data_IF_819307101919
#
_entry.id   IF_819307101919
#
_cell.length_a   1.000
_cell.length_b   1.000
_cell.length_c   1.000
_cell.angle_alpha   90.00
_cell.angle_beta   90.00
_cell.angle_gamma   90.00
#
_symmetry.space_group_name_H-M   'P 1'
#
loop_
_entity.id
_entity.type
_entity.pdbx_description
1 polymer ?
#
# COMPACT_ATOMS: atom_id res chain seq x y z
N UNK A 1 -10.22 -12.24 5.26
CA UNK A 1 -10.02 -11.45 7.05
C UNK A 1 -9.00 -12.46 7.86
N UNK A 2 -8.51 -13.82 7.11
CA UNK A 2 -7.03 -14.42 7.82
C UNK A 2 -5.92 -13.53 7.69
N UNK A 3 -5.82 -13.11 6.70
CA UNK A 3 -4.65 -12.46 6.70
C UNK A 3 -4.83 -10.64 7.17
N UNK A 4 -5.54 -11.03 7.44
CA UNK A 4 -6.19 -9.36 8.32
C UNK A 4 -5.63 -9.28 9.85
N UNK A 5 -6.01 -10.81 10.71
CA UNK A 5 -6.14 -11.22 11.52
C UNK A 5 -4.37 -11.92 11.77
N UNK A 6 -3.72 -11.72 11.10
CA UNK A 6 -2.43 -12.50 10.81
C UNK A 6 -2.41 -13.96 11.40
N UNK A 7 -3.55 -14.92 10.78
CA UNK A 7 -3.16 -15.99 11.24
C UNK A 7 -2.98 -16.91 10.04
N UNK A 8 -2.02 -18.03 10.53
CA UNK A 8 -1.54 -18.97 9.73
C UNK A 8 -2.58 -19.25 8.80
N UNK A 9 -2.05 -19.71 7.46
CA UNK A 9 -3.27 -20.43 6.27
C UNK A 9 -3.39 -21.94 6.77
N UNK A 10 -4.01 -23.02 6.74
CA UNK A 10 -3.61 -24.24 7.11
C UNK A 10 -3.95 -24.65 5.31
N UNK A 11 -3.73 -25.74 4.75
CA UNK A 11 -3.82 -26.58 3.66
C UNK A 11 -5.71 -27.05 3.49
N UNK A 12 -5.62 -27.33 4.69
CA UNK A 12 -7.04 -27.50 5.17
C UNK A 12 -8.52 -26.85 5.52
N UNK A 13 -7.57 -25.27 5.27
CA UNK A 13 -8.73 -23.97 5.58
C UNK A 13 -8.74 -24.42 3.64
N UNK A 14 -7.58 -24.12 2.86
CA UNK A 14 -7.73 -23.55 1.53
C UNK A 14 -8.32 -25.25 0.63
N UNK A 15 -8.03 -26.54 0.90
CA UNK A 15 -9.51 -27.59 0.66
C UNK A 15 -10.67 -27.08 0.92
N UNK A 16 -11.41 -26.68 2.09
CA UNK A 16 -12.43 -26.34 2.45
C UNK A 16 -13.20 -24.92 1.51
N UNK A 17 -12.05 -24.13 1.67
CA UNK A 17 -12.69 -23.02 0.65
C UNK A 17 -13.06 -23.68 -1.05
N UNK A 18 -11.89 -24.16 -1.16
CA UNK A 18 -11.81 -25.35 -2.50
C UNK A 18 -13.58 -25.92 -2.61
N UNK A 19 -13.59 -26.56 -1.64
CA UNK A 19 -15.34 -27.63 -1.93
C UNK A 19 -16.17 -26.27 -1.48
N UNK A 20 -16.57 -25.46 -0.79
CA UNK A 20 -16.96 -24.09 -0.92
C UNK A 20 -17.37 -24.28 -2.04
N UNK A 21 -16.25 -23.77 -2.67
CA UNK A 21 -16.73 -23.18 -4.40
C UNK A 21 -16.78 -24.09 -5.25
N UNK A 22 -16.51 -25.70 -4.90
CA UNK A 22 -17.29 -26.75 -5.68
C UNK A 22 -18.56 -26.92 -5.67
N UNK A 23 -18.95 -27.09 -4.22
CA UNK A 23 -20.71 -27.01 -3.86
C UNK A 23 -21.15 -26.09 -4.32
N UNK A 24 -20.58 -24.70 -4.58
CA UNK A 24 -21.49 -23.27 -5.08
C UNK A 24 -21.96 -23.64 -6.49
N UNK A 25 -20.60 -24.55 -7.22
CA UNK A 25 -21.03 -24.61 -8.44
C UNK A 25 -21.65 -25.81 -8.95
N UNK A 26 -21.77 -26.54 -8.02
CA UNK A 26 -22.57 -27.84 -8.09
C UNK A 26 -24.55 -27.83 -7.58
N UNK A 27 -24.60 -26.51 -7.23
CA UNK A 27 -25.78 -25.82 -6.98
C UNK A 27 -26.23 -25.33 -8.10
N UNK A 28 -25.62 -24.45 -8.73
CA UNK A 28 -26.25 -24.02 -9.91
C UNK A 28 -26.25 -24.96 -11.24
N UNK A 29 -25.37 -25.75 -11.18
CA UNK A 29 -24.83 -26.75 -12.43
C UNK A 29 -24.98 -28.40 -11.63
N UNK A 30 -26.15 -28.64 -11.45
CA UNK A 30 -26.13 -29.85 -11.26
C UNK A 30 -25.88 -31.20 -11.88
N UNK A 31 -26.00 -30.95 -13.13
CA UNK A 31 -25.54 -32.02 -14.47
C UNK A 31 -24.06 -32.00 -14.36
N UNK A 32 -23.04 -31.13 -13.31
CA UNK A 32 -21.50 -30.65 -13.65
C UNK A 32 -22.05 -30.03 -15.12
N UNK A 33 -19.83 -28.92 -15.22
CA UNK A 33 -19.87 -28.30 -16.26
C UNK A 33 -19.51 -28.87 -17.26
N UNK A 34 -19.94 -28.92 -18.76
CA UNK A 34 -19.04 -28.87 -19.81
C UNK A 34 -17.19 -29.41 -19.53
N UNK A 35 -17.06 -30.44 -19.91
CA UNK A 35 -15.63 -30.89 -19.55
C UNK A 35 -14.30 -29.91 -20.06
N UNK A 36 -14.59 -28.92 -20.82
CA UNK A 36 -13.91 -28.05 -21.72
C UNK A 36 -13.94 -26.53 -21.12
N UNK A 37 -14.91 -26.88 -20.14
CA UNK A 37 -15.17 -25.47 -19.41
C UNK A 37 -13.86 -25.10 -18.46
N UNK A 38 -13.31 -23.79 -18.30
CA UNK A 38 -12.23 -23.08 -17.75
C UNK A 38 -12.45 -23.32 -16.11
N UNK A 39 -13.62 -23.38 -15.43
CA UNK A 39 -13.58 -23.50 -14.23
C UNK A 39 -13.89 -25.15 -13.66
N UNK A 40 -13.63 -26.28 -14.67
CA UNK A 40 -14.12 -27.39 -14.49
C UNK A 40 -12.12 -28.27 -14.79
N UNK A 41 -11.98 -27.25 -15.59
CA UNK A 41 -10.11 -27.79 -15.98
C UNK A 41 -9.34 -27.23 -14.96
N UNK A 42 -9.69 -26.15 -14.22
CA UNK A 42 -9.13 -25.10 -12.93
C UNK A 42 -9.30 -26.04 -12.23
N UNK A 43 -10.28 -26.59 -11.31
CA UNK A 43 -10.41 -27.39 -10.47
C UNK A 43 -10.07 -28.80 -10.72
N UNK A 44 -9.41 -29.32 -11.81
CA UNK A 44 -8.96 -30.56 -12.07
C UNK A 44 -7.23 -30.40 -12.36
N UNK A 45 -6.75 -28.83 -11.96
CA UNK A 45 -5.93 -28.44 -12.62
C UNK A 45 -4.98 -28.93 -14.46
N UNK A 46 -6.05 -28.69 -14.67
CA UNK A 46 -5.68 -29.55 -16.57
C UNK A 46 -5.68 -27.97 -17.60
N UNK A 47 -5.93 -27.14 -16.82
CA UNK A 47 -5.54 -26.29 -17.61
C UNK A 47 -4.46 -25.99 -18.39
N UNK A 48 -4.64 -25.78 -19.74
CA UNK A 48 -3.73 -24.98 -20.55
C UNK A 48 -3.36 -23.77 -20.55
N UNK A 49 -2.40 -23.58 -19.80
CA UNK A 49 -1.53 -21.98 -19.49
C UNK A 49 -1.08 -21.03 -20.57
N UNK A 50 -0.45 -22.52 -21.24
CA UNK A 50 0.58 -21.85 -22.40
C UNK A 50 -0.19 -20.34 -23.58
N UNK A 51 1.13 -19.76 -23.34
CA UNK A 51 0.22 -18.43 -24.39
C UNK A 51 -0.76 -17.29 -23.54
N UNK A 52 -1.15 -17.63 -22.48
CA UNK A 52 -1.71 -16.84 -21.28
C UNK A 52 -0.72 -16.23 -20.63
N UNK A 53 -1.37 -15.17 -20.11
CA UNK A 53 -0.23 -13.96 -18.97
C UNK A 53 -0.24 -15.00 -17.61
N UNK A 54 -1.45 -15.96 -17.76
CA UNK A 54 -1.45 -16.63 -16.14
C UNK A 54 -0.42 -17.48 -16.04
N UNK A 55 0.13 -17.90 -16.80
CA UNK A 55 1.36 -19.06 -17.22
C UNK A 55 2.72 -17.97 -16.57
N UNK A 56 2.80 -16.66 -16.31
CA UNK A 56 3.80 -16.45 -16.17
C UNK A 56 3.86 -16.49 -14.01
N UNK A 57 2.47 -16.82 -13.34
CA UNK A 57 2.23 -16.86 -11.91
C UNK A 57 2.62 -17.58 -11.42
N UNK A 58 2.24 -18.86 -12.47
CA UNK A 58 2.31 -20.18 -12.08
C UNK A 58 3.64 -20.48 -12.27
N UNK A 59 4.48 -20.66 -11.09
CA UNK A 59 5.71 -21.76 -10.99
C UNK A 59 5.60 -23.14 -10.58
N UNK A 60 6.51 -23.94 -11.42
CA UNK A 60 5.80 -25.37 -11.29
C UNK A 60 7.20 -25.83 -9.88
N UNK A 61 7.01 -26.78 -9.46
CA UNK A 61 7.64 -26.97 -8.22
C UNK A 61 8.97 -27.13 -8.37
N UNK A 62 9.23 -28.11 -9.03
CA UNK A 62 10.97 -28.40 -9.61
C UNK A 62 11.68 -26.98 -9.82
N UNK A 63 10.73 -25.62 -10.14
CA UNK A 63 11.36 -24.33 -10.56
C UNK A 63 11.44 -23.45 -9.43
N UNK A 64 10.54 -24.11 -8.65
CA UNK A 64 10.84 -23.23 -7.86
C UNK A 64 11.62 -23.09 -6.75
N UNK A 65 12.75 -21.58 -6.50
CA UNK A 65 13.26 -20.96 -5.76
C UNK A 65 12.42 -20.15 -4.58
N UNK A 66 13.09 -20.52 -3.11
CA UNK A 66 13.02 -19.80 -2.26
C UNK A 66 13.79 -18.46 -1.57
N UNK A 67 13.21 -17.15 -1.32
CA UNK A 67 14.65 -16.36 -0.93
C UNK A 67 14.48 -15.82 0.48
N UNK A 68 15.42 -15.78 1.25
CA UNK A 68 15.09 -15.12 2.53
C UNK A 68 16.31 -14.13 2.31
N UNK A 69 16.18 -13.05 2.94
CA UNK A 69 17.06 -12.07 3.20
C UNK A 69 18.20 -11.81 2.28
N UNK A 70 17.50 -11.72 0.85
CA UNK A 70 18.75 -11.42 -0.38
C UNK A 70 19.45 -13.19 -0.43
N UNK A 71 19.13 -14.14 0.36
CA UNK A 71 19.95 -15.54 -0.04
C UNK A 71 18.70 -16.57 -0.30
N UNK A 72 19.15 -16.86 -1.84
CA UNK A 72 18.76 -18.70 -2.27
C UNK A 72 18.29 -19.30 -1.01
N UNK A 73 17.58 -19.88 -0.70
CA UNK A 73 17.18 -21.09 0.27
C UNK A 73 16.92 -22.44 -0.79
N UNK A 74 18.35 -23.29 -0.65
CA UNK A 74 18.14 -24.45 -1.56
C UNK A 74 17.68 -26.12 -0.75
N UNK A 75 17.07 -26.16 -1.44
CA UNK A 75 15.87 -27.78 -1.49
C UNK A 75 17.42 -28.37 -0.49
N UNK A 76 16.11 -29.28 0.60
CA UNK A 76 17.55 -30.48 0.82
C UNK A 76 18.45 -29.67 2.59
N UNK A 77 18.50 -28.60 2.34
CA UNK A 77 18.93 -28.01 3.40
C UNK A 77 18.00 -27.40 4.61
N UNK A 78 18.97 -27.37 5.80
CA UNK A 78 17.60 -27.20 7.03
C UNK A 78 17.46 -25.95 7.05
N UNK A 79 15.92 -25.59 7.54
CA UNK A 79 16.01 -24.02 7.69
C UNK A 79 16.80 -23.19 8.94
N UNK A 80 17.22 -24.16 9.19
CA UNK A 80 17.98 -23.49 10.82
C UNK A 80 19.53 -23.13 9.99
N UNK A 81 19.88 -23.06 8.64
CA UNK A 81 21.19 -22.73 8.53
C UNK A 81 20.96 -21.60 7.67
N UNK A 82 19.68 -21.12 7.22
CA UNK A 82 19.51 -19.82 6.56
C UNK A 82 18.83 -18.98 7.58
N UNK A 83 18.09 -19.22 8.28
CA UNK A 83 17.02 -18.08 9.31
C UNK A 83 17.56 -18.54 11.20
N UNK A 84 18.91 -19.37 11.10
CA UNK A 84 19.74 -19.68 12.18
C UNK A 84 18.68 -20.16 13.69
N UNK A 85 19.08 -20.55 14.39
CA UNK A 85 18.22 -21.57 15.64
C UNK A 85 17.31 -20.56 16.52
N UNK A 86 16.97 -19.57 16.07
CA UNK A 86 15.55 -19.04 16.91
C UNK A 86 13.88 -19.76 16.38
N UNK A 87 13.52 -20.17 17.52
CA UNK A 87 12.34 -20.72 17.53
C UNK A 87 11.11 -19.52 17.45
N UNK A 88 11.73 -18.06 18.25
CA UNK A 88 10.25 -17.49 17.91
C UNK A 88 10.50 -16.19 16.95
N UNK A 89 11.11 -16.66 15.52
CA UNK A 89 10.95 -16.09 14.68
C UNK A 89 10.23 -15.62 13.34
N UNK A 90 9.19 -15.36 12.51
CA UNK A 90 8.52 -14.95 11.84
C UNK A 90 9.58 -14.63 10.41
N UNK A 91 9.10 -15.25 9.69
CA UNK A 91 10.34 -15.70 8.51
C UNK A 91 9.47 -15.43 7.20
N UNK A 92 9.83 -13.89 6.46
CA UNK A 92 9.29 -13.37 5.41
C UNK A 92 10.44 -14.03 4.19
N UNK A 93 9.13 -15.13 3.62
CA UNK A 93 9.99 -15.94 2.09
C UNK A 93 9.53 -15.17 0.62
N UNK A 94 9.99 -14.88 -0.26
CA UNK A 94 9.88 -14.90 -1.30
C UNK A 94 10.28 -15.83 -2.61
N UNK A 95 9.27 -15.60 -3.07
CA UNK A 95 9.09 -17.21 -4.46
C UNK A 95 9.87 -16.36 -5.38
N UNK A 96 10.11 -17.42 -5.90
CA UNK A 96 10.64 -16.78 -7.34
C UNK A 96 11.49 -17.95 -8.37
N UNK A 97 11.05 -18.23 -9.68
CA UNK A 97 11.16 -19.26 -10.43
C UNK A 97 13.18 -19.35 -10.85
N UNK A 98 13.74 -19.98 -10.66
CA UNK A 98 15.02 -20.71 -10.96
C UNK A 98 15.50 -20.15 -12.22
N UNK A 99 16.46 -19.37 -11.59
CA UNK A 99 17.84 -19.23 -12.79
C UNK A 99 17.26 -17.42 -12.61
N UNK A 100 16.32 -16.79 -11.62
CA UNK A 100 16.38 -15.40 -12.01
C UNK A 100 17.36 -14.97 -10.85
N UNK A 101 17.54 -13.55 -10.77
CA UNK A 101 18.73 -12.74 -9.60
C UNK A 101 17.43 -12.48 -8.84
N UNK A 102 17.80 -12.49 -7.46
CA UNK A 102 17.67 -12.15 -6.42
C UNK A 102 16.42 -11.48 -5.95
N UNK A 103 15.39 -11.41 -5.66
CA UNK A 103 14.14 -10.82 -5.35
C UNK A 103 14.02 -9.22 -4.84
N UNK A 104 13.57 -8.45 -6.05
CA UNK A 104 14.04 -7.25 -5.32
C UNK A 104 13.28 -6.68 -4.15
N UNK A 105 13.99 -5.66 -2.95
CA UNK A 105 13.57 -5.24 -2.15
C UNK A 105 12.29 -4.94 -1.83
N UNK A 106 11.46 -5.24 -1.48
CA UNK A 106 9.93 -4.85 -1.16
C UNK A 106 10.08 -3.03 -0.60
N UNK A 107 9.13 -2.49 -1.10
CA UNK A 107 9.10 -0.89 -0.76
C UNK A 107 9.18 -1.09 0.36
N UNK A 108 9.69 -0.20 1.40
CA UNK A 108 9.76 -0.04 3.02
C UNK A 108 8.20 1.14 3.39
N UNK A 109 8.00 1.22 2.74
CA UNK A 109 6.80 2.62 2.89
C UNK A 109 4.85 2.02 1.70
N UNK A 110 3.88 1.36 2.35
CA UNK A 110 3.08 1.02 1.75
C UNK A 110 2.43 1.90 0.36
N UNK A 111 2.18 2.08 -0.63
CA UNK A 111 1.43 2.27 -1.31
C UNK A 111 0.55 3.37 -0.79
N UNK A 112 -0.34 3.26 -0.27
CA UNK A 112 -1.09 4.12 0.74
C UNK A 112 -0.10 5.20 1.77
N UNK A 113 0.55 4.97 2.40
CA UNK A 113 1.36 5.52 2.93
C UNK A 113 2.28 6.56 2.02
N UNK A 114 2.79 6.29 0.88
CA UNK A 114 3.43 6.80 -0.09
C UNK A 114 2.75 7.71 -0.47
N UNK A 115 1.94 7.90 -0.78
CA UNK A 115 0.30 9.02 -0.98
C UNK A 115 0.10 9.99 -0.38
N UNK A 116 -0.21 9.64 1.34
CA UNK A 116 -0.05 10.70 1.72
C UNK A 116 1.01 10.86 3.14
N UNK A 117 2.22 10.51 2.60
CA UNK A 117 3.42 11.38 2.67
C UNK A 117 3.50 12.49 1.88
N UNK A 118 3.17 11.88 0.36
CA UNK A 118 3.26 13.10 -0.94
C UNK A 118 1.92 14.13 -0.76
N UNK A 119 0.89 13.93 -0.33
CA UNK A 119 0.08 14.90 -0.18
C UNK A 119 0.61 15.64 1.35
N UNK A 120 1.23 15.13 2.03
CA UNK A 120 1.60 15.91 3.04
C UNK A 120 2.82 17.05 2.54
N UNK A 121 3.71 16.27 1.95
CA UNK A 121 4.66 17.18 1.25
C UNK A 121 4.61 18.51 0.39
N UNK A 122 3.35 18.14 -0.05
CA UNK A 122 2.44 19.24 -1.49
C UNK A 122 2.01 20.19 -0.80
N UNK A 123 1.27 20.15 0.59
CA UNK A 123 0.33 20.87 1.39
C UNK A 123 1.56 21.56 1.88
N UNK A 124 2.67 20.83 2.72
CA UNK A 124 3.62 22.05 3.17
C UNK A 124 4.29 22.94 2.36
N UNK A 125 4.53 22.06 1.15
CA UNK A 125 5.12 22.92 0.06
C UNK A 125 4.47 24.10 -0.28
N UNK A 126 2.58 24.25 -0.34
CA UNK A 126 1.60 25.45 -0.59
C UNK A 126 1.78 26.00 0.35
N UNK A 127 1.60 25.33 2.03
CA UNK A 127 1.98 26.42 3.02
C UNK A 127 2.78 27.39 3.11
N UNK A 128 4.75 27.01 2.76
CA UNK A 128 5.19 27.69 2.69
C UNK A 128 5.30 28.68 1.25
N UNK A 129 4.79 28.25 0.05
CA UNK A 129 5.02 29.17 -0.95
C UNK A 129 3.73 30.14 -0.76
N UNK A 130 2.78 29.97 0.04
CA UNK A 130 1.54 31.11 0.50
C UNK A 130 2.25 31.81 1.29
N UNK A 131 3.29 31.56 2.31
CA UNK A 131 3.47 32.38 3.61
C UNK A 131 5.09 33.36 2.82
N UNK A 132 5.91 32.95 1.51
CA UNK A 132 6.48 33.64 1.41
C UNK A 132 6.01 34.42 -0.03
N UNK A 133 4.90 34.55 -0.89
CA UNK A 133 4.14 35.61 -1.55
C UNK A 133 3.46 36.08 -0.31
N UNK A 134 3.11 36.26 1.18
CA UNK A 134 2.42 37.11 1.66
C UNK A 134 3.72 38.32 2.51
N UNK A 135 3.74 39.15 1.30
CA UNK A 135 4.11 40.41 1.65
C UNK A 135 3.44 41.12 2.64
N UNK A 136 3.14 40.88 3.63
CA UNK A 136 1.63 41.35 4.46
C UNK A 136 2.44 42.50 5.13
N UNK A 137 2.21 43.58 4.27
CA UNK A 137 2.61 45.09 4.19
C UNK A 137 1.04 45.79 5.26
N UNK A 138 0.25 45.00 5.76
CA UNK A 138 -0.64 45.30 6.33
C UNK A 138 -0.02 45.72 7.92
N UNK A 139 0.68 45.79 8.08
CA UNK A 139 1.72 46.47 9.12
C UNK A 139 1.99 48.10 8.71
N UNK A 140 1.99 48.36 8.17
CA UNK A 140 2.66 49.24 7.55
C UNK A 140 1.00 50.42 7.27
N UNK A 141 -0.09 49.88 7.10
CA UNK A 141 -1.46 50.64 7.63
C UNK A 141 -2.25 50.82 8.81
N UNK A 142 -1.45 49.63 9.52
CA UNK A 142 -1.90 49.49 11.08
C UNK A 142 -2.13 50.58 11.92
N UNK A 143 -3.31 50.78 12.69
CA UNK A 143 -3.78 51.84 13.71
C UNK A 143 -2.34 52.34 14.64
N UNK A 144 -1.82 50.53 15.01
CA UNK A 144 -0.69 50.63 15.89
C UNK A 144 0.38 51.05 15.66
N UNK A 145 0.97 51.29 14.39
CA UNK A 145 1.93 51.73 13.67
C UNK A 145 1.63 53.43 13.76
N UNK A 146 0.73 53.85 13.77
CA UNK A 146 0.53 55.28 13.52
C UNK A 146 1.34 56.37 15.00
N UNK A 147 2.63 56.38 14.71
CA UNK A 147 2.99 57.43 15.68
C UNK A 147 2.72 58.61 16.11
N UNK A 148 1.57 59.36 15.29
CA UNK A 148 0.18 60.26 15.33
C UNK A 148 -0.73 59.65 16.49
N UNK A 149 -0.84 58.22 16.57
CA UNK A 149 -2.09 57.94 16.73
C UNK A 149 -2.98 58.38 18.41
N UNK A 150 -1.75 58.45 19.72
CA UNK A 150 -1.86 58.98 20.91
C UNK A 150 -1.83 61.01 20.77
N UNK A 151 -1.53 60.73 19.88
CA UNK A 151 -1.77 62.94 19.68
C UNK A 151 -3.01 63.21 19.19
N UNK A 152 -3.74 62.54 18.37
CA UNK A 152 -4.64 62.97 18.08
C UNK A 152 -5.72 62.60 19.19
N UNK A 153 -5.94 61.05 19.54
CA UNK A 153 -6.19 60.78 20.68
C UNK A 153 -6.18 62.09 22.09
N UNK A 154 -4.96 62.92 22.09
CA UNK A 154 -5.09 63.35 23.31
C UNK A 154 -6.03 65.06 22.70
N UNK A 155 -5.58 65.46 21.51
CA UNK A 155 -6.56 66.11 20.99
C UNK A 155 -7.90 66.00 20.89
N UNK A 156 -8.55 64.85 21.05
CA UNK A 156 -9.85 64.72 20.32
C UNK A 156 -10.31 65.01 18.85
N UNK A 157 -8.96 64.39 18.10
CA UNK A 157 -9.34 64.20 16.77
C UNK A 157 -9.78 63.74 16.09
N UNK A 158 -10.76 62.51 16.89
CA UNK A 158 -10.57 60.59 16.77
C UNK A 158 -11.84 60.77 15.33
N UNK A 159 -13.28 61.87 15.42
CA UNK A 159 -14.04 61.67 14.32
C UNK A 159 -14.56 62.88 13.76
N UNK A 160 -13.24 63.08 12.74
CA UNK A 160 -13.30 64.10 11.74
C UNK A 160 -14.21 63.47 10.29
N UNK A 161 -15.81 64.06 10.60
CA UNK A 161 -16.37 63.75 9.27
C UNK A 161 -16.21 64.67 8.45
N UNK A 162 -15.77 64.38 7.09
CA UNK A 162 -15.68 65.84 5.50
C UNK A 162 -16.68 65.56 5.17
N UNK A 163 -17.42 64.70 5.34
CA UNK A 163 -19.02 65.15 4.39
C UNK A 163 -20.01 65.24 5.47
N UNK A 164 -21.27 66.09 4.20
CA UNK A 164 -21.80 66.89 4.81
C UNK A 164 -23.52 66.29 4.85
N UNK A 165 -24.13 65.91 6.09
CA UNK A 165 -25.41 65.02 6.52
C UNK A 165 -26.31 65.62 5.38
#
# INVERSE_FOLDING_TARGET
KLVQADQCVTCDQINEALQQLKGAVMIVYPMGLPPYDPIELEFKNQEELEGTQDSLDVIPEADLTLWFSGKEMHRGKLLSDSVGKNEKTKVIVKIQKKGNAAPARERVVSDDEQKQMMAYYYRKQQELKKLEENEDNSYMDSEWADRNSLKRTFQGLNDIKWKPR
#
